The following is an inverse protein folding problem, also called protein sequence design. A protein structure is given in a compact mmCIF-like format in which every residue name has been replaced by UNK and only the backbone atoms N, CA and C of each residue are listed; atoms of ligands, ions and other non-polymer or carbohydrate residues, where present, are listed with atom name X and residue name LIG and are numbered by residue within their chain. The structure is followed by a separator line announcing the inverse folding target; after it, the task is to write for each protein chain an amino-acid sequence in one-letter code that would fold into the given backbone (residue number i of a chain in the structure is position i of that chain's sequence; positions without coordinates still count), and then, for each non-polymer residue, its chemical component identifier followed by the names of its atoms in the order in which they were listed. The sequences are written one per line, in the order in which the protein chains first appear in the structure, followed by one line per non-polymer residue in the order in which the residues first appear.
data_IF_883036593296
#
_entry.id   IF_883036593296
#
_cell.length_a   1.000
_cell.length_b   1.000
_cell.length_c   1.000
_cell.angle_alpha   90.00
_cell.angle_beta   90.00
_cell.angle_gamma   90.00
#
_symmetry.space_group_name_H-M   'P 1'
#
loop_
_entity.id
_entity.type
_entity.pdbx_description
1 polymer ?
#
# COMPACT_ATOMS: atom_id res chain seq x y z
N UNK A 1 1.97 -48.18 -15.69
CA UNK A 1 2.18 -48.18 -14.91
C UNK A 1 2.64 -46.69 -14.89
N UNK A 2 1.48 -45.88 -14.78
CA UNK A 2 1.44 -44.43 -14.85
C UNK A 2 2.02 -43.32 -13.53
N UNK A 3 3.07 -42.80 -13.73
CA UNK A 3 3.64 -41.58 -12.40
C UNK A 3 2.56 -40.55 -12.91
N UNK A 4 1.55 -40.91 -11.60
CA UNK A 4 0.35 -39.72 -11.34
C UNK A 4 1.05 -38.34 -11.41
N UNK A 5 0.42 -37.36 -12.35
CA UNK A 5 0.66 -35.84 -12.21
C UNK A 5 0.84 -35.40 -10.84
N UNK A 6 1.45 -35.26 -10.66
CA UNK A 6 1.82 -34.05 -9.47
C UNK A 6 0.99 -33.05 -10.26
N UNK A 7 -0.08 -32.59 -9.37
CA UNK A 7 -0.96 -31.54 -10.02
C UNK A 7 -0.45 -30.26 -9.51
N UNK A 8 0.45 -29.21 -10.47
CA UNK A 8 0.89 -28.42 -10.62
C UNK A 8 -0.19 -27.39 -10.32
N UNK A 9 -0.49 -26.97 -8.86
CA UNK A 9 -1.35 -25.39 -8.78
C UNK A 9 -1.49 -25.06 -10.40
N UNK A 10 -2.61 -24.56 -10.12
CA UNK A 10 -2.51 -23.54 -11.54
C UNK A 10 -1.97 -22.08 -11.30
N UNK A 11 -0.93 -22.55 -12.66
CA UNK A 11 -0.47 -20.58 -13.13
C UNK A 11 -1.32 -19.79 -12.69
N UNK A 12 -1.10 -18.65 -11.86
CA UNK A 12 -1.78 -17.51 -11.96
C UNK A 12 -2.08 -16.54 -12.79
N UNK A 13 -3.17 -17.04 -14.26
CA UNK A 13 -2.95 -16.80 -15.38
C UNK A 13 -3.83 -15.74 -15.19
N UNK A 14 -3.60 -14.73 -16.37
CA UNK A 14 -4.60 -13.52 -16.54
C UNK A 14 -5.86 -13.85 -16.37
N UNK A 15 -6.55 -14.92 -17.02
CA UNK A 15 -7.77 -14.94 -17.22
C UNK A 15 -8.59 -15.41 -15.55
N UNK A 16 -7.68 -15.87 -15.05
CA UNK A 16 -7.88 -16.51 -13.81
C UNK A 16 -7.96 -15.51 -12.39
N UNK A 17 -6.99 -14.94 -12.37
CA UNK A 17 -6.86 -13.58 -11.24
C UNK A 17 -8.50 -12.83 -11.73
N UNK A 18 -8.55 -12.14 -13.22
CA UNK A 18 -9.56 -11.18 -14.04
C UNK A 18 -10.70 -11.97 -13.12
N UNK A 19 -11.26 -13.37 -13.06
CA UNK A 19 -12.53 -14.20 -13.26
C UNK A 19 -12.53 -13.82 -11.44
N UNK A 20 -11.56 -13.95 -10.66
CA UNK A 20 -11.38 -14.05 -9.34
C UNK A 20 -11.73 -12.27 -8.84
N UNK A 21 -10.87 -11.56 -9.92
CA UNK A 21 -11.01 -10.32 -9.15
C UNK A 21 -13.04 -9.79 -9.65
N UNK A 22 -13.73 -10.27 -10.33
CA UNK A 22 -14.82 -9.99 -11.09
C UNK A 22 -15.90 -10.53 -9.72
N UNK A 23 -15.64 -11.57 -9.24
CA UNK A 23 -16.28 -12.14 -7.94
C UNK A 23 -15.84 -11.50 -7.19
N UNK A 24 -14.97 -10.93 -6.67
CA UNK A 24 -14.54 -9.75 -5.43
C UNK A 24 -15.59 -8.47 -5.61
N UNK A 25 -16.96 -8.69 -4.97
CA UNK A 25 -18.24 -7.65 -4.98
C UNK A 25 -16.92 -6.67 -4.60
N UNK A 26 -16.47 -5.33 -5.21
CA UNK A 26 -16.35 -4.93 -4.78
C UNK A 26 -18.05 -3.47 -4.21
N UNK A 27 -18.05 -3.01 -3.08
CA UNK A 27 -18.82 -2.61 -2.60
C UNK A 27 -18.86 -1.03 -3.25
N UNK A 28 -20.14 -0.42 -4.06
CA UNK A 28 -19.88 0.81 -4.81
C UNK A 28 -18.96 2.08 -3.88
N UNK A 29 -18.00 2.77 -4.03
CA UNK A 29 -17.22 3.52 -3.59
C UNK A 29 -17.74 4.84 -3.28
N UNK A 30 -17.97 5.06 -2.10
CA UNK A 30 -18.65 5.88 -1.48
C UNK A 30 -18.07 7.63 -2.16
N UNK A 31 -18.90 8.38 -2.36
CA UNK A 31 -18.80 9.78 -3.14
C UNK A 31 -17.57 9.92 -2.75
N UNK A 32 -16.51 9.87 -3.72
CA UNK A 32 -14.95 10.42 -3.57
C UNK A 32 -14.75 11.72 -3.21
N UNK A 33 -14.03 12.23 -2.23
CA UNK A 33 -13.45 13.56 -2.43
C UNK A 33 -11.98 13.42 -3.23
N UNK A 34 -12.27 13.98 -4.54
CA UNK A 34 -10.89 14.23 -5.50
C UNK A 34 -9.78 14.75 -4.58
N UNK A 35 -8.93 13.32 -4.70
CA UNK A 35 -7.52 13.66 -4.19
C UNK A 35 -6.89 15.02 -5.09
N UNK A 36 -5.96 15.75 -4.56
CA UNK A 36 -5.21 16.66 -5.31
C UNK A 36 -4.10 16.28 -6.51
N UNK A 37 -3.96 16.75 -7.50
CA UNK A 37 -3.19 16.25 -8.48
C UNK A 37 -1.75 16.52 -8.33
N UNK A 38 -0.64 15.57 -7.62
CA UNK A 38 0.36 15.82 -7.66
C UNK A 38 1.54 16.41 -8.63
N UNK A 39 1.25 16.51 -10.21
CA UNK A 39 1.60 17.03 -10.81
C UNK A 39 0.99 18.81 -10.56
N UNK A 40 0.08 18.99 -10.03
CA UNK A 40 -0.46 20.51 -9.91
C UNK A 40 0.28 20.86 -8.09
N UNK A 41 -0.07 20.45 -7.42
CA UNK A 41 0.41 20.48 -6.09
C UNK A 41 1.34 19.96 -5.35
N UNK A 42 2.07 20.45 -4.28
CA UNK A 42 3.31 19.82 -3.52
C UNK A 42 2.46 18.51 -2.62
N UNK A 43 3.69 17.27 -2.71
CA UNK A 43 3.15 16.22 -2.33
C UNK A 43 2.44 16.39 -0.63
N UNK A 44 3.05 17.15 -0.16
CA UNK A 44 2.43 17.30 1.67
C UNK A 44 0.81 17.67 1.17
N UNK A 45 0.35 18.32 0.14
CA UNK A 45 -1.20 18.42 -0.30
C UNK A 45 -2.12 17.31 -0.27
N UNK A 46 -1.04 16.10 -1.30
CA UNK A 46 -1.92 15.24 -1.50
C UNK A 46 -1.87 14.28 -0.18
N UNK A 47 -3.20 14.13 0.20
CA UNK A 47 -3.61 13.49 1.36
C UNK A 47 -3.57 12.12 1.46
N UNK A 48 -3.23 10.95 0.70
CA UNK A 48 -2.42 9.62 0.87
C UNK A 48 -0.87 9.72 0.91
N UNK A 49 -0.60 10.48 0.06
CA UNK A 49 1.37 11.01 0.64
C UNK A 49 1.46 11.52 1.75
N UNK A 50 0.76 12.39 2.53
CA UNK A 50 1.00 12.83 3.92
C UNK A 50 0.49 11.99 4.67
N UNK A 51 -0.43 11.15 4.82
CA UNK A 51 -1.04 10.16 5.48
C UNK A 51 0.34 8.68 5.07
N UNK A 52 0.85 8.66 4.38
CA UNK A 52 1.93 7.31 4.48
C UNK A 52 3.21 8.16 4.39
N UNK A 53 3.86 9.44 4.83
CA UNK A 53 4.67 9.94 5.28
C UNK A 53 4.72 9.67 6.84
N UNK A 54 3.74 9.59 7.92
CA UNK A 54 3.52 9.54 8.87
C UNK A 54 3.27 11.16 10.14
N UNK A 55 3.24 12.17 8.72
CA UNK A 55 2.89 13.27 9.48
C UNK A 55 1.78 13.23 10.51
N UNK A 56 0.65 12.73 10.05
CA UNK A 56 -0.51 12.53 10.94
C UNK A 56 0.11 12.01 12.58
N UNK A 57 0.74 11.08 12.64
CA UNK A 57 1.49 10.36 13.79
C UNK A 57 2.34 11.98 14.34
N UNK A 58 3.16 12.72 13.86
CA UNK A 58 3.73 13.69 14.06
C UNK A 58 2.77 15.04 14.88
N UNK A 59 1.95 14.99 14.55
CA UNK A 59 1.12 15.92 14.37
C UNK A 59 0.18 15.65 15.78
N UNK A 60 -0.34 14.53 15.85
CA UNK A 60 -1.04 14.00 16.57
C UNK A 60 -0.27 13.72 18.40
N UNK A 61 0.87 13.39 17.69
CA UNK A 61 2.11 12.99 19.24
C UNK A 61 2.72 14.63 19.82
N UNK A 62 2.75 15.56 18.78
CA UNK A 62 2.78 16.68 19.24
C UNK A 62 2.10 17.61 20.14
N UNK A 63 0.43 17.32 19.43
CA UNK A 63 -0.58 17.89 20.12
C UNK A 63 -0.84 17.41 21.73
N UNK A 64 -0.70 15.74 21.87
CA UNK A 64 -0.32 15.40 23.19
C UNK A 64 0.04 16.05 24.22
N UNK A 65 1.45 15.70 23.60
CA UNK A 65 2.76 16.35 24.43
C UNK A 65 2.27 17.72 24.24
N UNK A 66 1.81 18.76 23.68
CA UNK A 66 1.74 19.99 24.12
C UNK A 66 0.57 19.45 24.94
N UNK A 67 -0.45 19.09 24.93
CA UNK A 67 -1.61 19.22 26.40
C UNK A 67 -1.24 18.38 27.35
N UNK A 68 -0.01 17.91 27.89
CA UNK A 68 0.49 17.40 28.91
C UNK A 68 1.29 18.53 29.42
N UNK A 69 2.16 19.36 28.47
CA UNK A 69 2.97 20.03 29.01
C UNK A 69 2.00 21.10 29.50
N UNK A 70 0.71 21.87 29.38
CA UNK A 70 0.16 22.66 29.33
C UNK A 70 -0.48 22.27 30.81
N UNK A 71 -1.10 20.70 30.92
CA UNK A 71 -1.34 20.43 31.95
C UNK A 71 -0.64 20.11 33.60
N UNK A 72 0.77 19.85 33.21
CA UNK A 72 1.91 19.83 33.25
C UNK A 72 1.97 21.33 34.35
N UNK A 73 1.77 22.69 33.74
CA UNK A 73 2.12 23.72 34.25
C UNK A 73 1.92 23.72 35.68
N UNK A 74 2.30 24.76 36.79
CA UNK A 74 2.18 24.69 37.93
C UNK A 74 0.73 25.28 38.20
N UNK A 75 -0.12 24.59 37.62
CA UNK A 75 -1.35 24.67 38.48
C UNK A 75 -1.75 24.62 40.03
N UNK A 76 -1.44 25.19 41.07
CA UNK A 76 -1.79 24.04 42.56
C UNK A 76 -2.51 23.48 42.85
N UNK A 77 -1.38 21.95 42.59
CA UNK A 77 -2.04 20.99 42.40
C UNK A 77 -1.52 20.06 43.63
N UNK A 78 -2.05 20.09 44.73
CA UNK A 78 -1.56 19.55 46.31
C UNK A 78 -1.93 18.14 45.72
N UNK A 79 -0.52 17.20 45.55
CA UNK A 79 -0.34 15.99 45.66
C UNK A 79 -0.98 14.80 45.37
N UNK A 80 -0.50 14.13 44.36
CA UNK A 80 -1.02 12.99 44.10
C UNK A 80 -0.63 12.06 42.81
N UNK A 81 0.03 12.40 41.70
CA UNK A 81 0.12 11.91 40.42
C UNK A 81 1.44 12.14 39.72
N UNK A 82 2.07 13.15 40.04
CA UNK A 82 3.75 13.59 39.40
C UNK A 82 4.45 12.78 39.06
N UNK A 83 4.45 11.70 39.61
CA UNK A 83 5.85 10.46 38.55
C UNK A 83 5.18 9.79 37.75
N UNK A 84 3.09 9.68 37.49
CA UNK A 84 2.58 8.58 36.89
C UNK A 84 2.49 9.90 35.74
N UNK A 85 1.72 11.42 35.44
CA UNK A 85 2.10 12.26 35.03
C UNK A 85 3.74 12.77 33.83
N UNK A 86 4.74 12.63 35.09
CA UNK A 86 6.22 12.71 34.33
C UNK A 86 6.64 11.30 33.52
N UNK A 87 6.03 10.14 33.68
CA UNK A 87 6.51 8.84 33.52
C UNK A 87 5.78 8.95 31.91
N UNK A 88 4.11 9.31 31.80
CA UNK A 88 3.29 9.45 30.64
C UNK A 88 4.06 10.62 29.87
N UNK A 89 4.39 11.89 30.33
CA UNK A 89 5.03 12.51 29.49
C UNK A 89 6.39 12.50 28.99
N UNK A 90 7.59 11.71 29.69
CA UNK A 90 8.52 10.77 28.73
C UNK A 90 8.20 10.07 28.19
N UNK A 91 6.61 9.03 28.12
CA UNK A 91 6.76 8.14 26.84
C UNK A 91 6.15 8.94 25.39
N UNK A 92 5.24 9.71 26.07
CA UNK A 92 4.69 10.62 25.05
C UNK A 92 6.08 11.21 23.99
N UNK A 93 6.67 12.23 25.19
CA UNK A 93 7.64 12.44 23.76
C UNK A 93 8.88 11.92 23.46
N UNK A 94 8.86 10.76 24.02
CA UNK A 94 9.78 9.68 23.25
C UNK A 94 9.07 9.32 21.49
N UNK A 95 7.45 8.85 21.96
CA UNK A 95 6.86 8.79 21.16
C UNK A 95 6.61 9.66 19.63
N UNK A 96 6.81 10.87 20.38
CA UNK A 96 6.91 12.08 19.18
C UNK A 96 8.55 12.39 18.71
N UNK A 97 9.50 12.14 19.33
CA UNK A 97 10.38 12.12 18.79
C UNK A 97 11.13 11.03 18.18
N UNK A 98 10.41 9.11 18.23
CA UNK A 98 10.47 8.50 17.23
C UNK A 98 9.22 8.14 16.10
N UNK A 99 8.41 9.00 16.01
CA UNK A 99 7.67 9.74 14.91
C UNK A 99 8.67 10.33 13.77
N UNK A 100 8.96 11.62 14.89
CA UNK A 100 9.55 12.74 13.95
C UNK A 100 10.66 12.14 13.19
N UNK A 101 11.52 11.29 13.87
CA UNK A 101 12.82 11.22 13.39
C UNK A 101 12.21 9.77 11.92
N UNK A 102 11.32 8.81 12.35
CA UNK A 102 10.90 8.64 10.95
C UNK A 102 10.31 8.75 10.21
N UNK A 103 9.61 10.04 10.07
CA UNK A 103 9.19 10.76 9.07
C UNK A 103 10.10 11.55 8.43
N UNK A 104 11.41 11.60 9.01
CA UNK A 104 12.28 12.33 8.91
C UNK A 104 13.14 11.33 7.50
N UNK A 105 13.20 10.33 8.51
CA UNK A 105 14.55 9.50 7.86
C UNK A 105 14.05 8.27 6.88
N UNK A 106 12.75 7.96 6.58
CA UNK A 106 11.55 7.00 5.96
C UNK A 106 10.57 7.48 5.54
N UNK A 107 9.18 8.29 6.25
CA UNK A 107 8.74 8.48 5.66
C UNK A 107 8.57 10.20 4.41
N UNK A 108 9.44 11.19 4.52
CA UNK A 108 8.97 12.15 3.61
C UNK A 108 10.41 12.22 2.34
N UNK A 109 11.14 11.19 2.83
CA UNK A 109 11.87 10.72 1.71
C UNK A 109 11.39 9.96 0.47
N UNK A 110 10.61 8.98 0.84
CA UNK A 110 9.19 7.95 0.36
C UNK A 110 8.35 8.38 -0.28
N UNK A 111 7.85 9.52 0.54
CA UNK A 111 6.22 10.30 -0.61
C UNK A 111 7.21 10.90 -1.12
N UNK A 112 8.57 11.53 -0.78
CA UNK A 112 8.83 12.82 -2.04
C UNK A 112 9.46 11.88 -3.47
N UNK A 113 10.02 10.60 -3.13
CA UNK A 113 10.27 9.63 -4.28
C UNK A 113 8.88 8.87 -4.76
N UNK A 114 8.05 8.88 -4.21
CA UNK A 114 6.72 8.76 -5.14
C UNK A 114 6.15 9.50 -5.54
N UNK A 115 6.23 10.95 -5.19
CA UNK A 115 5.48 11.82 -5.70
C UNK A 115 6.75 12.06 -7.06
N UNK A 116 7.79 12.10 -7.25
CA UNK A 116 8.90 12.39 -8.25
C UNK A 116 8.16 11.38 -9.65
N UNK A 117 8.71 9.72 -8.74
CA UNK A 117 7.59 8.66 -9.61
C UNK A 117 6.80 8.88 -10.41
N UNK A 118 5.58 9.75 -10.05
CA UNK A 118 4.28 9.85 -10.08
C UNK A 118 4.13 11.13 -11.72
N UNK A 119 5.23 11.96 -11.42
CA UNK A 119 5.78 12.69 -12.14
C UNK A 119 7.01 12.49 -13.39
N UNK A 120 7.06 11.23 -13.46
CA UNK A 120 8.31 10.73 -13.91
C UNK A 120 7.46 10.81 -15.47
N UNK A 121 8.36 11.33 -16.64
CA UNK A 121 8.25 11.32 -18.41
C UNK A 121 8.18 9.61 -18.61
N UNK A 122 7.52 9.39 -19.53
CA UNK A 122 7.23 8.13 -20.61
C UNK A 122 6.91 6.99 -19.55
N UNK A 123 5.39 6.86 -19.34
CA UNK A 123 4.58 6.20 -18.81
C UNK A 123 5.01 4.73 -19.54
N UNK A 124 4.81 3.29 -18.94
CA UNK A 124 5.18 2.08 -19.77
C UNK A 124 2.95 1.63 -19.28
N UNK A 125 2.72 1.49 -20.31
CA UNK A 125 1.19 0.68 -20.40
C UNK A 125 1.68 -0.62 -20.11
N UNK A 126 0.46 -0.85 -19.29
CA UNK A 126 0.71 -2.31 -18.93
C UNK A 126 -1.06 -2.53 -18.56
N UNK A 127 -1.28 -4.00 -18.68
CA UNK A 127 -2.64 -4.46 -18.22
C UNK A 127 -2.35 -4.87 -16.91
N UNK A 128 -3.35 -4.54 -15.93
CA UNK A 128 -3.73 -5.20 -14.71
C UNK A 128 -4.84 -5.60 -14.21
N UNK A 129 -4.77 -6.58 -13.02
CA UNK A 129 -5.97 -6.85 -12.45
C UNK A 129 -5.40 -6.29 -10.83
N UNK A 130 -6.98 -5.85 -10.18
CA UNK A 130 -7.07 -5.85 -8.86
C UNK A 130 -7.14 -6.77 -7.79
N UNK A 131 -7.11 -6.90 -6.98
CA UNK A 131 -7.23 -7.89 -5.98
C UNK A 131 -7.32 -7.29 -4.49
N UNK A 132 -8.76 -8.01 -3.85
CA UNK A 132 -8.25 -6.99 -2.15
C UNK A 132 -8.03 -8.41 -1.99
N UNK A 133 -7.08 -8.74 -0.72
CA UNK A 133 -6.56 -10.24 0.04
C UNK A 133 -7.70 -10.30 0.72
N UNK A 134 -7.89 -11.96 1.17
CA UNK A 134 -9.60 -12.29 1.87
C UNK A 134 -8.97 -11.71 3.21
N UNK A 135 -10.30 -11.31 3.83
CA UNK A 135 -10.58 -10.62 4.95
C UNK A 135 -10.03 -8.83 5.38
N UNK A 136 -10.21 -8.15 3.84
CA UNK A 136 -10.10 -6.65 4.29
C UNK A 136 -8.60 -6.44 4.07
N UNK A 137 -7.27 -7.45 3.59
CA UNK A 137 -6.49 -7.08 3.11
C UNK A 137 -5.96 -5.65 2.83
N UNK A 138 -4.76 -5.79 2.08
CA UNK A 138 -4.21 -4.54 1.38
C UNK A 138 -4.67 -4.74 0.24
N UNK A 139 -5.11 -4.02 -0.53
CA UNK A 139 -5.76 -3.92 -2.04
C UNK A 139 -4.14 -4.49 -3.04
N UNK A 140 -4.42 -5.50 -4.01
CA UNK A 140 -2.78 -6.11 -4.39
C UNK A 140 -2.91 -5.77 -6.34
N UNK A 141 -2.53 -5.04 -6.91
CA UNK A 141 -2.38 -4.53 -8.08
C UNK A 141 -0.84 -5.91 -9.31
N UNK A 142 -1.74 -6.78 -9.52
CA UNK A 142 -1.02 -7.39 -10.38
C UNK A 142 -0.56 -6.65 -11.69
N UNK A 143 0.37 -7.19 -12.23
CA UNK A 143 0.42 -6.06 -13.81
C UNK A 143 0.80 -7.36 -14.37
N UNK A 144 0.76 -7.28 -15.90
CA UNK A 144 0.52 -8.03 -17.04
C UNK A 144 1.35 -7.47 -18.43
N UNK A 145 2.05 -8.54 -18.82
CA UNK A 145 2.17 -7.90 -19.60
C UNK A 145 1.38 -7.13 -21.16
N UNK A 146 1.69 -5.90 -22.02
CA UNK A 146 0.82 -5.05 -22.93
C UNK A 146 0.40 -6.16 -23.98
N UNK A 147 0.42 -7.53 -23.69
CA UNK A 147 -0.09 -8.61 -24.88
C UNK A 147 -2.00 -8.32 -24.33
N UNK A 148 -2.26 -8.98 -25.43
CA UNK A 148 -3.71 -9.24 -24.85
C UNK A 148 -4.43 -11.16 -24.49
N UNK A 149 -3.01 -11.95 -24.11
CA UNK A 149 -3.16 -13.47 -23.78
C UNK A 149 -4.25 -13.53 -22.51
N UNK A 150 -5.06 -14.59 -22.51
CA UNK A 150 -5.67 -15.02 -21.43
C UNK A 150 -4.54 -15.45 -20.57
N UNK A 151 -3.33 -16.31 -21.15
CA UNK A 151 -2.90 -17.54 -20.45
C UNK A 151 -1.45 -16.27 -19.97
N UNK A 152 -1.21 -15.07 -20.08
CA UNK A 152 -0.56 -14.17 -19.63
C UNK A 152 0.08 -14.51 -18.49
N UNK A 153 1.31 -14.46 -18.20
CA UNK A 153 1.77 -14.78 -16.24
C UNK A 153 1.76 -12.92 -15.66
N UNK A 154 1.71 -12.87 -14.93
CA UNK A 154 2.04 -11.72 -14.08
C UNK A 154 3.38 -11.69 -14.02
N UNK A 155 3.75 -10.18 -14.43
CA UNK A 155 5.30 -9.73 -14.85
C UNK A 155 5.66 -8.90 -13.37
N UNK A 156 4.40 -8.13 -12.86
CA UNK A 156 4.92 -7.78 -11.32
C UNK A 156 3.43 -7.88 -10.42
N UNK A 157 3.90 -7.03 -9.23
CA UNK A 157 3.59 -6.83 -8.32
C UNK A 157 3.44 -5.43 -6.80
N UNK A 158 2.19 -4.66 -7.07
CA UNK A 158 2.37 -3.66 -6.68
C UNK A 158 1.02 -3.91 -5.09
N UNK A 159 1.54 -3.89 -3.99
CA UNK A 159 1.10 -3.74 -2.63
C UNK A 159 0.69 -2.25 -2.92
N UNK A 160 -0.85 -2.11 -3.07
CA UNK A 160 -1.71 -0.42 -2.91
C UNK A 160 -1.84 -0.16 -1.19
N UNK A 161 -1.36 1.35 -1.10
CA UNK A 161 -1.84 1.48 0.17
C UNK A 161 -3.35 1.82 0.53
N UNK A 162 -3.79 1.47 1.77
CA UNK A 162 -5.56 1.75 1.70
C UNK A 162 -5.89 2.83 1.29
N UNK A 163 -6.81 3.41 0.38
CA UNK A 163 -7.43 4.37 -0.45
C UNK A 163 -8.65 4.06 -0.64
N UNK A 164 -9.48 5.04 -0.17
CA UNK A 164 -10.69 5.35 -0.81
C UNK A 164 -10.63 5.46 -2.59
N UNK A 165 -10.09 5.91 -2.71
CA UNK A 165 -9.63 6.26 -4.50
C UNK A 165 -9.46 5.00 -5.46
N UNK A 166 -9.51 3.98 -5.01
CA UNK A 166 -9.51 2.00 -5.83
C UNK A 166 -10.72 2.79 -7.20
N UNK A 167 -9.79 1.97 -8.59
CA UNK A 167 -10.41 1.95 -9.55
C UNK A 167 -11.65 1.25 -9.34
N UNK A 168 -12.79 1.46 -10.37
CA UNK A 168 -14.02 0.90 -10.46
C UNK A 168 -14.34 -0.08 -10.94
N UNK A 169 -13.28 -0.43 -12.06
CA UNK A 169 -12.87 -1.83 -12.69
C UNK A 169 -12.09 -2.47 -12.16
N UNK A 170 -12.42 -3.81 -11.80
CA UNK A 170 -11.26 -4.94 -11.40
C UNK A 170 -10.20 -4.79 -12.00
N UNK A 171 -10.10 -4.86 -13.55
CA UNK A 171 -9.10 -5.39 -14.73
C UNK A 171 -9.20 -3.53 -15.43
N UNK A 172 -7.91 -3.72 -16.20
CA UNK A 172 -7.65 -2.67 -17.09
C UNK A 172 -6.33 -2.36 -17.51
N UNK A 173 -6.31 -1.30 -18.13
CA UNK A 173 -4.75 -0.37 -18.46
C UNK A 173 -4.58 0.53 -17.45
N UNK A 174 -3.02 -0.13 -17.28
CA UNK A 174 -2.73 1.19 -16.10
C UNK A 174 -1.14 1.50 -16.92
N UNK A 175 -0.80 2.98 -16.31
CA UNK A 175 0.09 3.71 -17.00
C UNK A 175 0.87 3.54 -15.80
N UNK A 176 2.29 2.98 -15.37
CA UNK A 176 3.22 2.91 -14.53
C UNK A 176 4.26 3.79 -14.81
N UNK A 177 4.16 4.99 -13.98
CA UNK A 177 5.44 6.22 -14.07
C UNK A 177 6.50 5.88 -13.06
N UNK A 178 7.56 6.33 -13.17
CA UNK A 178 8.55 6.00 -12.63
C UNK A 178 9.63 4.40 -12.46
N UNK A 179 9.50 4.05 -13.77
CA UNK A 179 10.66 3.11 -13.83
C UNK A 179 11.99 2.64 -13.61
N UNK A 180 12.59 4.04 -14.28
CA UNK A 180 13.96 4.57 -13.17
C UNK A 180 14.16 4.68 -12.15
N UNK A 181 13.25 5.13 -11.31
CA UNK A 181 13.61 5.42 -10.00
C UNK A 181 13.76 3.92 -9.02
N UNK A 182 14.22 3.87 -8.21
CA UNK A 182 14.79 2.80 -7.27
C UNK A 182 14.75 2.80 -5.91
N UNK A 183 14.51 2.19 -5.16
CA UNK A 183 14.24 2.43 -3.74
C UNK A 183 15.69 2.02 -3.17
N UNK A 184 15.66 2.30 -1.59
CA UNK A 184 16.85 2.57 -1.28
C UNK A 184 17.25 0.19 -1.33
N UNK A 185 16.69 -0.50 -1.55
CA UNK A 185 16.63 -2.08 -1.79
C UNK A 185 16.62 -1.89 -3.47
N UNK A 186 16.62 -0.99 -4.05
CA UNK A 186 17.60 -1.51 -5.18
C UNK A 186 16.30 -1.88 -6.22
N UNK A 187 15.25 -1.95 -5.37
CA UNK A 187 13.84 -1.93 -6.39
C UNK A 187 13.13 -1.17 -7.43
N UNK A 188 12.54 -1.50 -8.08
CA UNK A 188 11.89 -0.22 -8.55
C UNK A 188 10.55 0.48 -8.20
N UNK A 189 10.65 2.03 -7.91
CA UNK A 189 9.34 2.64 -7.68
C UNK A 189 8.85 3.42 -8.11
N UNK A 190 7.78 2.39 -8.56
CA UNK A 190 6.69 2.51 -10.09
C UNK A 190 5.47 3.57 -9.14
N UNK A 191 4.89 4.21 -9.75
CA UNK A 191 3.44 4.91 -9.48
C UNK A 191 2.85 4.52 -10.58
N UNK A 192 1.42 3.42 -10.35
CA UNK A 192 0.65 3.22 -11.26
C UNK A 192 -0.51 3.89 -11.53
N UNK A 193 -0.66 4.88 -12.40
CA UNK A 193 -1.73 5.43 -12.85
C UNK A 193 -3.14 4.56 -14.17
N UNK A 194 -4.32 4.85 -12.81
CA UNK A 194 -5.39 4.46 -13.89
C UNK A 194 -6.72 5.53 -13.75
N UNK A 195 -6.99 5.75 -15.02
CA UNK A 195 -8.22 6.48 -15.02
C UNK A 195 -7.43 8.22 -14.30
N UNK A 196 -6.33 7.80 -15.02
CA UNK A 196 -5.59 9.76 -15.03
C UNK A 196 -5.50 10.15 -13.16
N UNK A 197 -5.73 9.46 -12.30
CA UNK A 197 -5.14 8.91 -11.24
C UNK A 197 -4.61 8.08 -10.55
N UNK A 198 -3.63 8.85 -9.89
CA UNK A 198 -2.34 7.88 -9.10
C UNK A 198 -2.44 7.21 -8.39
N UNK A 199 -2.63 5.52 -7.85
CA UNK A 199 -2.38 4.82 -7.10
C UNK A 199 -0.67 4.52 -5.84
N UNK A 200 -1.19 4.74 -5.22
CA UNK A 200 0.06 5.37 -4.13
C UNK A 200 0.18 4.04 -3.89
N UNK A 201 1.53 3.21 -3.98
CA UNK A 201 1.94 2.03 -3.79
C UNK A 201 2.84 1.94 -2.11
N UNK A 202 2.73 1.06 -1.57
CA UNK A 202 2.92 0.55 -0.13
C UNK A 202 4.28 0.13 -0.09
N UNK A 203 4.88 -0.48 -1.28
CA UNK A 203 6.00 -1.10 -0.85
C UNK A 203 6.48 -1.35 -2.39
N UNK A 204 7.42 -1.03 -2.66
CA UNK A 204 8.27 -0.87 -4.41
C UNK A 204 7.46 -2.35 -4.91
N UNK A 205 7.72 -1.92 -6.45
CA UNK A 205 7.44 -3.45 -7.39
C UNK A 205 8.01 -4.12 -7.05
N UNK A 206 7.47 -5.22 -7.21
CA UNK A 206 7.73 -6.95 -7.12
C UNK A 206 7.43 -7.55 -7.93
N UNK A 207 9.09 -7.71 -8.27
CA UNK A 207 8.91 -8.88 -10.02
C UNK A 207 9.06 -9.75 -10.15
N UNK A 208 8.23 -10.04 -11.39
CA UNK A 208 8.08 -11.58 -11.14
C UNK A 208 9.80 -12.75 -10.86
N UNK A 209 8.97 -13.99 -9.84
CA UNK A 209 10.53 -15.03 -9.73
C UNK A 209 10.99 -13.92 -8.64
N UNK A 210 10.66 -13.13 -7.75
CA UNK A 210 11.31 -12.20 -6.50
C UNK A 210 10.16 -13.50 -5.28
N UNK A 211 11.11 -13.44 -3.87
CA UNK A 211 10.93 -14.40 -3.48
C UNK A 211 8.98 -13.67 -2.54
N UNK A 212 9.29 -12.32 -2.61
CA UNK A 212 7.98 -11.97 -2.38
C UNK A 212 6.83 -11.84 -2.69
N UNK A 213 6.99 -11.90 -4.28
CA UNK A 213 6.00 -11.76 -5.46
C UNK A 213 5.33 -13.20 -5.18
N UNK A 214 6.60 -14.37 -5.16
CA UNK A 214 6.27 -15.98 -4.94
C UNK A 214 5.55 -15.86 -3.36
N UNK A 215 5.35 -15.65 -2.08
CA UNK A 215 5.06 -15.65 -1.27
C UNK A 215 3.52 -15.29 -1.67
N UNK A 216 3.43 -13.77 -1.79
CA UNK A 216 1.66 -13.13 -2.16
C UNK A 216 1.23 -14.08 -2.81
N UNK A 217 1.78 -14.89 -3.92
CA UNK A 217 0.95 -16.04 -4.99
C UNK A 217 0.12 -17.17 -4.19
N UNK A 218 1.05 -17.54 -2.85
CA UNK A 218 1.07 -18.89 -2.88
C UNK A 218 0.32 -18.32 -1.56
N UNK A 219 -0.08 -16.85 -1.04
CA UNK A 219 -0.89 -16.93 -0.45
C UNK A 219 -2.32 -16.38 -0.87
N UNK A 220 -1.97 -15.98 -2.34
CA UNK A 220 -3.57 -16.16 -2.98
C UNK A 220 -3.60 -17.26 -3.82
N UNK A 221 -2.88 -18.19 -3.49
CA UNK A 221 -3.68 -19.66 -4.35
C UNK A 221 -4.82 -20.09 -3.16
N UNK A 222 -5.86 -20.49 -3.93
CA UNK A 222 -6.81 -21.04 -2.99
C UNK A 222 -6.45 -22.07 -2.47
N UNK A 223 -6.65 -22.10 -0.50
CA UNK A 223 -6.31 -23.14 -0.04
C UNK A 223 -7.00 -24.44 -0.42
N UNK A 224 -5.87 -25.26 -0.98
CA UNK A 224 -6.72 -26.32 -1.20
C UNK A 224 -7.57 -26.89 -0.57
N UNK A 225 -9.15 -26.93 -0.72
CA UNK A 225 -10.05 -27.56 0.36
C UNK A 225 -9.55 -28.19 1.00
N UNK A 226 -9.14 -28.56 2.25
CA UNK A 226 -8.92 -29.66 3.15
C UNK A 226 -10.44 -30.65 3.18
N UNK A 227 -9.39 -31.95 2.93
CA UNK A 227 -10.88 -33.21 2.67
C UNK A 227 -11.48 -33.03 3.58
N UNK A 228 -12.92 -33.48 3.55
CA UNK A 228 -13.91 -33.49 3.91
C UNK A 228 -13.58 -34.77 4.95
N UNK A 229 -13.82 -35.06 6.54
CA UNK A 229 -13.44 -36.51 6.98
C UNK A 229 -15.03 -36.75 6.18
N UNK A 230 -14.24 -38.65 6.00
CA UNK A 230 -15.66 -39.06 6.07
C UNK A 230 -16.86 -39.60 6.90
N UNK A 231 -18.11 -39.04 6.59
CA UNK A 231 -18.96 -39.40 7.16
C UNK A 231 -19.39 -40.67 8.08
#
# INVERSE_FOLDING_TARGET
MSLDEAGTAPSPTYALLAAEAAREVVAPARAHRPEADVRAVPWWRVRSLRQGSGLGEVLISGVVCAVLLGVLTPTDLDGGPEIAAYTFGMMMLGTFVVSGYRLLTTGRPAARRLARAATAPRPATRRYVLLHGPAGGRPSLFLFPDGERPDDLPDGLLMLRPSDALPSAPTGSVELHGWLDRADSGLPVVVPWVDGRPLWPAEPLWEAGSADFEGQLEWLAPGVEAPQPPA
#
